data_IF_333424933585
#
_entry.id   IF_333424933585
#
_cell.length_a   1.000
_cell.length_b   1.000
_cell.length_c   1.000
_cell.angle_alpha   90.00
_cell.angle_beta   90.00
_cell.angle_gamma   90.00
#
_symmetry.space_group_name_H-M   'P 1'
#
loop_
_entity.id
_entity.type
_entity.pdbx_description
1 polymer ?
#
# COMPACT_ATOMS: atom_id res chain seq x y z
N UNK A 1 6.79 13.31 -0.59
CA UNK A 1 6.05 14.01 -1.92
C UNK A 1 6.11 13.50 -3.28
N UNK A 2 6.76 12.39 -3.88
CA UNK A 2 6.64 11.78 -5.03
C UNK A 2 5.40 10.76 -4.82
N UNK A 3 4.90 9.90 -3.57
CA UNK A 3 3.63 9.44 -3.48
C UNK A 3 2.73 10.28 -3.24
N UNK A 4 2.45 11.49 -2.77
CA UNK A 4 1.53 12.06 -2.50
C UNK A 4 1.14 12.85 -4.18
N UNK A 5 2.38 12.97 -4.70
CA UNK A 5 1.79 13.60 -6.51
C UNK A 5 1.05 12.37 -7.17
N UNK A 6 1.58 10.85 -6.64
CA UNK A 6 0.87 10.14 -7.36
C UNK A 6 -0.06 9.93 -7.04
N UNK A 7 -0.76 10.21 -5.74
CA UNK A 7 -2.14 9.58 -5.31
C UNK A 7 -2.93 11.18 -5.97
N UNK A 8 -2.33 11.99 -6.11
CA UNK A 8 -3.22 13.48 -6.72
C UNK A 8 -2.99 13.15 -8.42
N UNK A 9 -2.07 12.66 -9.17
CA UNK A 9 -2.47 12.13 -10.61
C UNK A 9 -3.25 11.20 -10.45
N UNK A 10 -3.35 10.19 -9.51
CA UNK A 10 -4.42 9.23 -10.14
C UNK A 10 -5.62 9.96 -9.59
N UNK A 11 -6.18 10.80 -8.80
CA UNK A 11 -7.21 11.95 -8.72
C UNK A 11 -8.04 11.96 -9.38
N UNK A 12 -7.07 13.14 -10.45
CA UNK A 12 -6.66 13.54 -11.24
C UNK A 12 -7.70 12.74 -12.36
N UNK A 13 -7.16 11.77 -12.80
CA UNK A 13 -6.96 10.92 -13.32
C UNK A 13 -8.68 10.23 -13.40
N UNK A 14 -9.09 10.63 -12.67
CA UNK A 14 -10.63 9.60 -11.95
C UNK A 14 -10.19 8.11 -12.04
N UNK A 15 -9.25 7.45 -10.99
CA UNK A 15 -9.31 6.31 -10.80
C UNK A 15 -10.51 6.08 -9.92
N UNK A 16 -10.90 4.73 -10.09
CA UNK A 16 -12.13 4.10 -9.48
C UNK A 16 -11.54 4.04 -7.77
N UNK A 17 -10.26 3.81 -7.75
CA UNK A 17 -9.98 3.34 -6.44
C UNK A 17 -8.47 4.36 -6.47
N UNK A 18 -7.82 4.63 -5.10
CA UNK A 18 -6.78 4.30 -4.96
C UNK A 18 -6.32 3.77 -3.23
N UNK A 19 -5.48 2.86 -3.47
CA UNK A 19 -4.61 2.54 -2.08
C UNK A 19 -2.96 2.47 -2.22
N UNK A 20 -2.78 3.08 -1.08
CA UNK A 20 -1.55 3.77 -0.38
C UNK A 20 -1.32 2.46 0.85
N UNK A 21 0.13 2.56 0.61
CA UNK A 21 1.04 1.72 1.65
C UNK A 21 1.96 2.85 1.88
N UNK A 22 2.01 2.70 3.36
CA UNK A 22 3.01 3.77 4.20
C UNK A 22 3.46 2.62 5.44
N UNK A 23 4.53 3.76 6.05
CA UNK A 23 4.68 3.36 7.69
C UNK A 23 5.10 4.47 8.50
N UNK A 24 5.99 4.61 9.10
CA UNK A 24 6.89 5.27 9.91
C UNK A 24 5.84 5.71 11.19
N UNK A 25 5.34 7.43 10.89
CA UNK A 25 4.78 8.44 11.82
C UNK A 25 3.45 8.51 11.86
N UNK A 26 2.20 8.42 12.60
CA UNK A 26 0.57 8.30 11.99
C UNK A 26 0.65 9.57 11.57
N UNK A 27 1.32 10.65 11.38
CA UNK A 27 0.82 11.71 10.64
C UNK A 27 1.78 11.44 9.11
N UNK A 28 1.39 10.60 8.66
CA UNK A 28 2.19 10.30 7.51
C UNK A 28 1.32 10.85 6.19
N UNK A 29 1.43 11.54 5.67
CA UNK A 29 0.58 12.56 4.50
C UNK A 29 -0.24 11.07 3.81
N UNK A 30 0.36 10.40 3.22
CA UNK A 30 -0.16 9.50 2.71
C UNK A 30 -0.94 8.51 3.44
N UNK A 31 -1.24 8.22 4.58
CA UNK A 31 -2.04 7.35 5.35
C UNK A 31 -3.45 8.25 5.30
N UNK A 32 -3.92 9.34 4.69
CA UNK A 32 -5.02 10.22 4.46
C UNK A 32 -5.30 10.13 2.95
N UNK A 33 -4.53 9.85 2.01
CA UNK A 33 -5.14 10.41 0.41
C UNK A 33 -5.82 8.89 -0.18
N UNK A 34 -5.30 7.82 -0.03
CA UNK A 34 -5.96 6.67 -0.28
C UNK A 34 -7.48 6.16 -0.06
N UNK A 35 -8.52 5.44 -0.83
CA UNK A 35 -9.54 4.97 0.19
C UNK A 35 -8.87 3.46 0.68
N UNK A 36 -8.05 2.95 0.64
CA UNK A 36 -7.11 2.33 1.55
C UNK A 36 -6.53 2.67 2.09
N UNK A 37 -6.08 3.00 3.33
CA UNK A 37 -4.65 3.17 3.40
C UNK A 37 -3.81 2.04 4.42
N UNK A 38 -2.89 1.14 3.79
CA UNK A 38 -1.77 0.18 4.35
C UNK A 38 -1.42 1.33 5.01
N UNK A 39 -1.23 1.46 6.38
CA UNK A 39 -0.29 1.80 7.06
C UNK A 39 0.27 0.57 8.03
N UNK A 40 1.82 0.76 8.32
CA UNK A 40 2.99 0.26 9.54
C UNK A 40 3.12 0.96 10.25
N UNK A 41 2.40 1.14 11.54
CA UNK A 41 3.52 1.71 12.72
C UNK A 41 4.47 1.03 13.25
N UNK A 42 5.96 1.21 12.71
CA UNK A 42 6.86 1.10 12.60
C UNK A 42 7.83 2.19 12.14
N UNK A 43 8.86 2.77 12.87
CA UNK A 43 9.81 3.74 11.95
C UNK A 43 11.02 2.90 11.21
N UNK A 44 10.76 0.97 11.52
CA UNK A 44 12.41 0.36 11.73
C UNK A 44 11.95 0.26 9.79
N UNK A 45 12.79 0.62 8.62
CA UNK A 45 12.75 0.72 7.51
C UNK A 45 12.89 -0.48 7.23
N UNK A 46 13.43 -1.66 7.27
CA UNK A 46 13.51 -2.65 6.86
C UNK A 46 12.19 -3.80 7.03
N UNK A 47 11.60 -3.12 8.30
CA UNK A 47 10.21 -3.87 8.72
C UNK A 47 9.17 -3.58 7.60
N UNK A 48 8.79 -1.73 7.17
CA UNK A 48 8.34 -1.48 6.43
C UNK A 48 8.24 -2.22 5.29
N UNK A 49 9.28 -2.11 4.75
CA UNK A 49 9.46 -2.92 3.17
C UNK A 49 9.15 -4.23 3.25
N UNK A 50 9.49 -4.85 4.20
CA UNK A 50 9.25 -6.45 4.03
C UNK A 50 7.55 -6.63 4.04
N UNK A 51 7.01 -5.64 5.17
CA UNK A 51 5.57 -6.09 5.30
C UNK A 51 4.75 -5.24 4.37
N UNK A 52 5.24 -4.62 3.49
CA UNK A 52 4.56 -4.09 2.06
C UNK A 52 4.54 -4.92 1.35
N UNK A 53 5.78 -6.12 0.95
CA UNK A 53 5.90 -6.70 0.16
C UNK A 53 4.87 -8.11 0.29
N UNK A 54 4.85 -8.41 1.59
CA UNK A 54 3.97 -9.17 2.06
C UNK A 54 2.43 -8.98 1.88
N UNK A 55 2.04 -7.89 2.21
CA UNK A 55 0.65 -7.17 1.55
C UNK A 55 0.24 -7.69 0.03
N UNK A 56 1.61 -7.00 -0.77
CA UNK A 56 1.28 -7.10 -2.42
C UNK A 56 1.26 -8.22 -3.25
N UNK A 57 1.98 -9.43 -2.36
CA UNK A 57 2.04 -10.91 -2.27
C UNK A 57 0.92 -11.59 -1.95
N UNK A 58 0.02 -10.79 -0.91
CA UNK A 58 -0.99 -11.98 -0.54
C UNK A 58 -1.91 -10.99 -1.38
N UNK A 59 -1.93 -9.92 -1.96
CA UNK A 59 -3.10 -9.44 -3.31
C UNK A 59 -3.08 -10.38 -4.18
N UNK A 60 -1.87 -10.48 -4.98
CA UNK A 60 -1.31 -11.92 -5.83
C UNK A 60 -2.49 -13.03 -5.75
N UNK A 61 -1.96 -13.18 -4.70
CA UNK A 61 -2.82 -14.33 -3.80
C UNK A 61 -4.59 -14.01 -4.14
N UNK A 62 -5.21 -13.52 -3.22
CA UNK A 62 -6.53 -13.15 -3.91
C UNK A 62 -7.12 -12.76 -4.79
N UNK A 63 -6.44 -11.90 -6.14
CA UNK A 63 -6.51 -12.03 -7.36
C UNK A 63 -6.31 -13.17 -8.09
N UNK A 64 -5.28 -14.14 -7.66
CA UNK A 64 -5.40 -15.73 -8.21
C UNK A 64 -6.85 -16.75 -7.72
N UNK A 65 -7.39 -16.44 -6.80
CA UNK A 65 -7.86 -17.11 -5.60
C UNK A 65 -7.28 -18.34 -5.09
N UNK A 66 -6.34 -18.47 -4.91
CA UNK A 66 -5.29 -19.62 -4.52
C UNK A 66 -4.24 -19.04 -3.76
N UNK A 67 -4.53 -19.61 -2.29
CA UNK A 67 -2.94 -19.52 -1.18
C UNK A 67 -1.77 -20.74 -1.63
N UNK A 68 -2.61 -21.90 -2.01
CA UNK A 68 -1.82 -23.23 -1.87
C UNK A 68 -1.31 -23.49 -3.40
N UNK A 69 -0.30 -23.67 -3.97
CA UNK A 69 0.43 -24.39 -5.09
C UNK A 69 0.79 -25.40 -4.87
N UNK A 70 0.76 -25.95 -5.71
CA UNK A 70 1.36 -27.68 -5.94
C UNK A 70 2.98 -27.66 -5.96
N UNK A 71 3.87 -27.83 -5.49
CA UNK A 71 5.36 -28.03 -4.96
C UNK A 71 5.55 -28.77 -6.24
#
# INVERSE_FOLDING_TARGET
ENMLNGVKAARNSHFHSVVTLSGFAEDNPLNELGDINLWLDSKAYNFVENIHQIWLLMIVDLVIGKREYSA
#
